data_IF_598861413875
#
_entry.id   IF_598861413875
#
_cell.length_a   1.000
_cell.length_b   1.000
_cell.length_c   1.000
_cell.angle_alpha   90.00
_cell.angle_beta   90.00
_cell.angle_gamma   90.00
#
_symmetry.space_group_name_H-M   'P 1'
#
loop_
_entity.id
_entity.type
_entity.pdbx_description
1 polymer ?
#
# COMPACT_ATOMS: atom_id res chain seq x y z
N UNK A 1 21.27 5.43 3.57
CA UNK A 1 21.00 5.56 4.61
C UNK A 1 19.44 5.91 5.03
N UNK A 2 18.32 5.32 4.40
CA UNK A 2 17.00 6.25 4.02
C UNK A 2 16.03 5.12 4.72
N UNK A 3 16.35 3.65 4.56
CA UNK A 3 15.23 2.82 5.01
C UNK A 3 14.98 2.07 6.34
N UNK A 4 16.08 2.70 7.05
CA UNK A 4 15.61 2.62 8.50
C UNK A 4 14.30 3.43 9.25
N UNK A 5 14.80 5.21 8.86
CA UNK A 5 14.33 6.32 9.41
C UNK A 5 12.67 5.80 8.92
N UNK A 6 12.01 5.85 7.60
CA UNK A 6 11.22 5.54 7.24
C UNK A 6 9.85 4.50 7.89
N UNK A 7 10.94 3.35 8.14
CA UNK A 7 10.18 2.81 8.88
C UNK A 7 10.10 2.44 10.26
N UNK A 8 10.77 3.10 11.09
CA UNK A 8 10.80 4.31 12.47
C UNK A 8 9.65 5.09 12.06
N UNK A 9 9.21 6.36 11.26
CA UNK A 9 7.91 6.56 11.15
C UNK A 9 6.79 6.40 10.56
N UNK A 10 6.85 5.16 9.83
CA UNK A 10 5.60 4.36 10.35
C UNK A 10 5.25 3.55 11.19
N UNK A 11 5.69 3.43 11.85
CA UNK A 11 5.18 2.92 13.25
C UNK A 11 5.22 3.55 14.49
N UNK A 12 5.11 5.03 13.98
CA UNK A 12 5.22 5.45 15.76
C UNK A 12 3.63 6.38 15.86
N UNK A 13 3.19 5.95 14.71
CA UNK A 13 1.61 7.13 14.77
C UNK A 13 0.53 5.93 15.14
N UNK A 14 -0.15 6.48 16.33
CA UNK A 14 -1.71 5.50 16.47
C UNK A 14 -2.14 4.26 17.61
N UNK A 15 -1.14 4.23 18.74
CA UNK A 15 -1.85 3.65 19.60
C UNK A 15 -3.08 4.39 20.82
N UNK A 16 -4.26 4.56 20.00
CA UNK A 16 -5.55 4.61 20.82
C UNK A 16 -6.18 4.73 20.51
N UNK A 17 -7.60 3.67 21.17
CA UNK A 17 -8.87 3.31 21.15
C UNK A 17 -8.98 2.23 20.31
N UNK A 18 -9.05 0.83 21.04
CA UNK A 18 -8.93 -0.24 20.10
C UNK A 18 -10.31 -1.29 20.88
N UNK A 19 -11.93 -0.72 20.04
CA UNK A 19 -12.90 -1.49 20.23
C UNK A 19 -13.96 -1.58 19.24
N UNK A 20 -13.58 -3.02 18.89
CA UNK A 20 -14.60 -3.78 17.26
C UNK A 20 -13.58 -4.52 16.82
N UNK A 21 -14.28 -5.62 16.59
CA UNK A 21 -13.34 -7.16 15.83
C UNK A 21 -12.53 -6.69 15.10
N UNK A 22 -12.58 -6.10 14.06
CA UNK A 22 -11.78 -5.64 13.05
C UNK A 22 -11.09 -4.01 12.91
N UNK A 23 -11.09 -3.17 14.14
CA UNK A 23 -11.06 -1.52 13.65
C UNK A 23 -9.51 -1.48 13.77
N UNK A 24 -8.72 -2.23 14.40
CA UNK A 24 -7.24 -1.51 14.49
C UNK A 24 -6.48 -2.56 14.47
N UNK A 25 -6.35 -3.18 13.19
CA UNK A 25 -4.83 -3.66 12.43
C UNK A 25 -4.33 -2.24 11.82
N UNK A 26 -3.44 -1.80 12.70
CA UNK A 26 -2.91 -0.94 12.40
C UNK A 26 -1.97 -1.30 11.44
N UNK A 27 -2.05 -1.77 10.11
CA UNK A 27 -1.30 -2.05 8.80
C UNK A 27 -0.68 -0.61 8.73
N UNK A 28 -0.44 0.66 9.00
CA UNK A 28 0.07 1.78 8.55
C UNK A 28 1.31 1.79 7.61
N UNK A 29 2.42 0.78 8.39
CA UNK A 29 3.36 0.36 7.70
C UNK A 29 3.02 0.22 5.88
N UNK A 30 3.02 -1.25 5.80
CA UNK A 30 2.46 -1.72 4.47
C UNK A 30 1.85 -0.50 3.27
N UNK A 31 0.60 -0.25 3.79
CA UNK A 31 0.14 0.46 2.59
C UNK A 31 0.79 1.76 2.43
N UNK A 32 1.10 2.45 3.66
CA UNK A 32 2.41 4.07 3.37
C UNK A 32 3.50 3.29 2.60
N UNK A 33 3.69 2.46 3.08
CA UNK A 33 5.56 2.13 2.30
C UNK A 33 5.28 1.17 0.49
N UNK A 34 3.71 0.67 0.46
CA UNK A 34 3.21 0.44 -0.94
C UNK A 34 3.17 1.71 -1.74
N UNK A 35 2.33 3.04 -1.11
CA UNK A 35 2.01 4.25 -1.72
C UNK A 35 3.42 5.03 -2.29
N UNK A 36 4.37 4.90 -1.24
CA UNK A 36 5.74 5.75 -1.85
C UNK A 36 6.34 5.01 -2.67
N UNK A 37 6.57 3.41 -2.72
CA UNK A 37 7.28 2.54 -3.66
C UNK A 37 6.49 3.05 -5.17
N UNK A 38 4.96 2.87 -5.20
CA UNK A 38 4.40 3.28 -6.22
C UNK A 38 4.91 4.58 -6.78
N UNK A 39 4.66 5.56 -5.76
CA UNK A 39 5.02 7.08 -6.17
C UNK A 39 6.55 7.05 -6.85
N UNK A 40 7.60 6.77 -6.02
CA UNK A 40 8.71 6.76 -6.14
C UNK A 40 8.67 5.90 -7.82
N UNK A 41 8.02 5.10 -8.16
CA UNK A 41 8.38 4.39 -9.65
C UNK A 41 7.65 4.91 -10.97
N UNK A 42 6.49 6.02 -10.34
CA UNK A 42 6.11 6.74 -10.82
C UNK A 42 7.25 8.00 -11.54
N UNK A 43 7.92 8.31 -10.79
CA UNK A 43 8.41 9.41 -10.83
C UNK A 43 9.93 8.99 -11.83
N UNK A 44 10.52 7.95 -12.30
CA UNK A 44 11.27 7.34 -13.05
C UNK A 44 10.95 7.68 -14.47
N UNK A 45 11.90 8.11 -15.21
CA UNK A 45 11.95 8.84 -16.72
C UNK A 45 11.22 7.25 -17.21
N UNK A 46 11.44 5.86 -17.09
CA UNK A 46 10.52 4.35 -17.82
C UNK A 46 9.71 4.07 -16.56
N UNK A 47 8.42 4.39 -16.07
CA UNK A 47 7.37 3.94 -14.68
C UNK A 47 7.30 2.56 -15.19
N UNK A 48 7.70 1.34 -14.01
CA UNK A 48 7.24 0.37 -14.16
C UNK A 48 6.47 -0.59 -13.30
N UNK A 49 4.86 -0.10 -12.81
CA UNK A 49 3.98 -0.87 -11.69
C UNK A 49 4.35 -2.53 -11.43
N UNK A 50 4.68 -2.83 -12.35
CA UNK A 50 4.88 -4.53 -12.27
C UNK A 50 5.94 -4.92 -11.70
N UNK A 51 7.20 -3.91 -11.74
CA UNK A 51 8.44 -4.03 -10.85
C UNK A 51 8.18 -4.19 -9.00
N UNK A 52 7.05 -3.50 -8.56
CA UNK A 52 6.90 -3.74 -7.05
C UNK A 52 5.99 -4.53 -6.80
N UNK A 53 6.78 -5.76 -5.94
CA UNK A 53 5.63 -6.84 -6.03
C UNK A 53 6.22 -6.89 -4.39
N UNK A 54 5.46 -8.35 -3.58
CA UNK A 54 5.77 -8.31 -2.10
C UNK A 54 6.67 -8.82 -1.63
N UNK A 55 7.74 -9.69 -2.78
CA UNK A 55 8.67 -10.50 -2.13
C UNK A 55 9.86 -8.94 -2.52
N UNK A 56 9.75 -8.00 -3.04
CA UNK A 56 10.79 -6.88 -3.17
C UNK A 56 10.88 -6.21 -1.97
N UNK A 57 9.18 -6.41 -1.62
CA UNK A 57 8.79 -5.22 -0.17
C UNK A 57 8.78 -5.97 1.53
N UNK A 58 9.52 -7.20 1.21
CA UNK A 58 9.30 -8.12 1.83
C UNK A 58 7.93 -8.50 2.65
N UNK A 59 6.97 -8.63 2.10
CA UNK A 59 5.68 -8.58 2.32
C UNK A 59 5.08 -10.08 2.07
N UNK A 60 3.89 -10.50 2.51
CA UNK A 60 3.62 -11.35 2.72
C UNK A 60 2.43 -11.07 1.31
N UNK A 61 1.91 -11.96 0.24
CA UNK A 61 1.09 -11.64 -0.67
C UNK A 61 -0.31 -11.55 -0.57
N UNK A 62 -1.02 -12.12 1.07
CA UNK A 62 -2.19 -11.27 1.25
C UNK A 62 -2.08 -10.06 1.47
N UNK A 63 -0.72 -9.50 2.44
CA UNK A 63 -0.43 -8.41 3.33
C UNK A 63 -0.67 -7.39 2.06
N UNK A 64 0.30 -7.35 0.70
CA UNK A 64 0.65 -7.00 -0.46
C UNK A 64 -1.33 -6.56 -1.03
N UNK A 65 -1.91 -7.52 -1.16
CA UNK A 65 -2.98 -7.70 -2.03
C UNK A 65 -4.00 -6.76 -1.19
N UNK A 66 -3.76 -6.70 0.30
CA UNK A 66 -4.46 -6.12 1.37
C UNK A 66 -4.40 -4.46 1.55
N UNK A 67 -3.17 -4.01 1.28
CA UNK A 67 -2.49 -2.81 1.18
C UNK A 67 -2.85 -2.20 0.14
N UNK A 68 -2.71 -2.88 -0.93
CA UNK A 68 -3.03 -2.40 -2.53
C UNK A 68 -4.59 -2.01 -2.81
N UNK A 69 -5.32 -3.53 -2.11
CA UNK A 69 -7.33 -2.91 -2.00
C UNK A 69 -7.25 -1.88 -0.93
N UNK A 70 -6.51 -1.59 0.01
CA UNK A 70 -7.51 -0.91 0.72
C UNK A 70 -6.93 0.94 -0.51
N UNK A 71 -5.37 1.00 -0.71
CA UNK A 71 -5.63 2.06 -1.09
C UNK A 71 -6.55 2.55 -2.32
N UNK A 72 -6.61 1.30 -3.15
CA UNK A 72 -7.61 1.70 -3.88
C UNK A 72 -9.10 2.57 -3.42
N UNK A 73 -9.69 1.36 -2.29
CA UNK A 73 -10.56 1.56 -1.47
C UNK A 73 -10.73 2.90 -1.18
N UNK A 74 -9.85 3.87 -0.51
CA UNK A 74 -9.46 5.32 -0.15
C UNK A 74 -9.14 5.78 -1.30
N UNK A 75 -9.51 5.16 -2.78
CA UNK A 75 -8.93 6.50 -3.98
C UNK A 75 -7.78 6.89 -4.07
N UNK A 76 -6.94 6.48 -3.20
CA UNK A 76 -5.34 6.76 -3.44
C UNK A 76 -4.61 6.59 -4.57
N UNK A 77 -4.96 5.82 -5.33
CA UNK A 77 -4.27 4.69 -6.14
C UNK A 77 -5.75 4.41 -7.21
N UNK A 78 -5.52 3.74 -8.52
CA UNK A 78 -6.57 3.46 -9.20
C UNK A 78 -5.87 2.57 -10.31
N UNK A 79 -6.55 1.57 -11.06
CA UNK A 79 -6.22 1.39 -12.02
C UNK A 79 -5.70 -0.66 -11.64
N UNK A 80 -5.79 -0.48 -9.89
CA UNK A 80 -5.51 -1.86 -9.40
C UNK A 80 -6.14 -2.95 -9.85
N UNK A 81 -5.88 -4.31 -9.84
CA UNK A 81 -6.54 -5.50 -10.13
C UNK A 81 -6.42 -6.63 -8.87
N UNK A 82 -7.88 -6.86 -8.39
CA UNK A 82 -7.63 -7.30 -6.83
C UNK A 82 -8.00 -8.67 -6.70
N UNK A 83 -7.24 -9.43 -7.10
CA UNK A 83 -7.29 -11.12 -7.39
C UNK A 83 -8.08 -11.88 -5.63
N UNK A 84 -9.33 -12.62 -5.93
CA UNK A 84 -9.84 -13.25 -4.56
C UNK A 84 -9.61 -14.57 -5.14
N UNK A 85 -10.08 -15.25 -4.62
CA UNK A 85 -10.32 -16.70 -4.37
C UNK A 85 -11.98 -17.22 -4.12
N UNK A 86 -12.51 -18.08 -4.79
CA UNK A 86 -14.04 -18.80 -4.93
C UNK A 86 -14.21 -18.62 -3.65
N UNK A 87 -15.83 -17.75 -3.55
CA UNK A 87 -16.33 -17.63 -2.31
C UNK A 87 -15.10 -16.54 -1.17
N UNK A 88 -14.32 -16.49 -1.38
CA UNK A 88 -13.90 -15.62 -0.24
C UNK A 88 -13.80 -13.94 -0.65
N UNK A 89 -13.71 -13.38 0.64
CA UNK A 89 -13.86 -11.58 0.68
C UNK A 89 -12.76 -11.55 1.10
N UNK A 90 -11.23 -12.48 1.03
CA UNK A 90 -10.18 -11.83 1.33
C UNK A 90 -9.21 -11.68 0.02
N UNK A 91 -8.25 -10.06 -0.13
CA UNK A 91 -7.76 -10.52 -1.33
C UNK A 91 -6.70 -11.69 -1.05
N UNK A 92 -5.99 -12.42 -2.40
CA UNK A 92 -5.03 -13.39 -2.48
C UNK A 92 -4.06 -12.86 -3.29
N UNK A 93 -4.18 -11.73 -4.60
CA UNK A 93 -3.65 -11.24 -4.99
C UNK A 93 -3.42 -9.77 -5.90
N UNK A 94 -2.58 -9.32 -6.46
CA UNK A 94 -3.03 -8.06 -7.65
C UNK A 94 -2.47 -8.03 -7.96
N UNK A 95 -2.71 -7.64 -9.38
CA UNK A 95 -1.93 -6.96 -10.82
C UNK A 95 -1.96 -5.07 -10.61
N UNK A 96 -0.71 -4.99 -10.82
CA UNK A 96 -0.45 -3.46 -10.76
C UNK A 96 -0.24 -2.86 -12.30
N UNK A 97 -0.42 -3.62 -13.25
CA UNK A 97 -0.09 -2.97 -14.81
C UNK A 97 -0.61 -1.45 -14.99
N UNK A 98 -1.91 -1.76 -14.32
CA UNK A 98 -2.76 -0.45 -14.84
C UNK A 98 -2.48 0.54 -13.51
N UNK A 99 -1.88 0.61 -12.47
CA UNK A 99 -2.07 1.32 -11.60
C UNK A 99 -1.18 2.77 -12.17
N UNK A 100 -1.98 3.73 -11.28
CA UNK A 100 -1.48 4.89 -10.95
C UNK A 100 -1.91 5.83 -10.01
N UNK A 101 -1.23 6.84 -9.20
CA UNK A 101 -1.54 7.03 -8.19
C UNK A 101 -2.76 8.46 -8.36
N UNK A 102 -3.32 8.70 -7.51
CA UNK A 102 -4.45 10.05 -7.65
C UNK A 102 -3.80 11.15 -6.95
N UNK A 103 -4.85 12.41 -7.62
CA UNK A 103 -3.93 13.66 -7.15
C UNK A 103 -4.05 13.38 -5.66
N UNK A 104 -5.15 12.89 -4.80
CA UNK A 104 -5.13 12.78 -3.22
C UNK A 104 -3.94 11.43 -2.86
N UNK A 105 -4.00 10.59 -3.04
CA UNK A 105 -3.13 9.73 -2.82
C UNK A 105 -1.33 10.26 -3.25
N UNK A 106 -1.14 11.04 -3.83
CA UNK A 106 0.17 11.93 -3.96
C UNK A 106 0.18 13.15 -2.76
N UNK A 107 -1.06 13.73 -2.77
CA UNK A 107 -0.78 14.78 -1.50
C UNK A 107 -0.78 13.77 -0.36
N UNK A 108 -1.55 12.43 0.05
CA UNK A 108 -1.41 11.77 1.08
C UNK A 108 0.62 11.71 1.49
N UNK A 109 0.68 10.82 -0.05
CA UNK A 109 2.44 10.51 0.30
C UNK A 109 3.23 11.84 0.40
N UNK A 110 2.91 12.94 0.21
CA UNK A 110 3.55 14.02 0.57
C UNK A 110 3.56 14.57 2.40
N UNK A 111 2.77 14.02 2.54
CA UNK A 111 2.52 14.47 4.48
C UNK A 111 3.47 12.91 4.67
N UNK A 112 3.29 12.01 4.57
CA UNK A 112 4.13 11.06 4.93
C UNK A 112 5.74 11.22 4.96
N UNK A 113 6.16 11.88 4.32
CA UNK A 113 6.90 12.72 4.76
C UNK A 113 8.18 13.12 3.75
#
# INVERSE_FOLDING_TARGET
MMRSDLMAKLTRTHCEDTSGEYKDVMISGPHDYLLIELRQEELKDTPDMTSITAEKMNLDNRIFALATNWLLKKGFIKGAVIQYEEGSKMPVGVDLQGVSLTPEGIEYEKKLG
#
